data_IF_893646553937
#
_entry.id   IF_893646553937
#
_cell.length_a   1.000
_cell.length_b   1.000
_cell.length_c   1.000
_cell.angle_alpha   90.00
_cell.angle_beta   90.00
_cell.angle_gamma   90.00
#
_symmetry.space_group_name_H-M   'P 1'
#
loop_
_entity.id
_entity.type
_entity.pdbx_description
1 polymer ?
#
# COMPACT_ATOMS: atom_id res chain seq x y z
N UNK A 1 -45.64 -36.02 12.75
CA UNK A 1 -45.10 -35.19 14.12
C UNK A 1 -43.67 -34.92 14.34
N UNK A 2 -42.65 -35.57 14.25
CA UNK A 2 -41.21 -35.96 14.77
C UNK A 2 -40.71 -35.10 13.42
N UNK A 3 -41.06 -35.29 12.34
CA UNK A 3 -40.37 -34.72 11.01
C UNK A 3 -40.75 -33.44 11.03
N UNK A 4 -41.96 -32.64 11.36
CA UNK A 4 -42.19 -31.51 11.18
C UNK A 4 -41.60 -30.58 12.74
N UNK A 5 -41.48 -30.77 13.82
CA UNK A 5 -40.67 -30.80 14.52
C UNK A 5 -39.25 -30.18 14.72
N UNK A 6 -38.61 -31.42 13.67
CA UNK A 6 -37.37 -31.32 13.19
C UNK A 6 -36.79 -30.07 12.36
N UNK A 7 -37.90 -30.04 11.70
CA UNK A 7 -38.05 -28.92 10.42
C UNK A 7 -38.25 -27.11 10.85
N UNK A 8 -38.88 -27.49 11.87
CA UNK A 8 -39.21 -26.32 12.50
C UNK A 8 -37.76 -25.48 13.58
N UNK A 9 -36.86 -26.66 13.86
CA UNK A 9 -35.67 -26.30 14.84
C UNK A 9 -34.79 -25.62 13.59
N UNK A 10 -34.59 -26.37 12.96
CA UNK A 10 -33.26 -25.58 11.92
C UNK A 10 -33.73 -24.66 11.16
N UNK A 11 -35.20 -24.54 10.44
CA UNK A 11 -35.67 -23.20 10.43
C UNK A 11 -35.76 -21.49 11.79
N UNK A 12 -36.06 -21.94 12.81
CA UNK A 12 -35.71 -21.30 13.86
C UNK A 12 -34.09 -20.84 14.43
N UNK A 13 -33.31 -22.08 14.28
CA UNK A 13 -31.47 -21.80 14.44
C UNK A 13 -31.07 -21.07 12.54
N UNK A 14 -31.58 -21.12 11.50
CA UNK A 14 -31.18 -20.18 10.23
C UNK A 14 -31.82 -18.96 10.42
N UNK A 15 -32.86 -18.67 11.04
CA UNK A 15 -33.15 -17.26 11.35
C UNK A 15 -32.74 -16.44 11.85
N UNK A 16 -32.42 -17.58 13.63
CA UNK A 16 -31.80 -16.72 14.47
C UNK A 16 -29.96 -16.48 14.24
N UNK A 17 -29.42 -17.24 13.33
CA UNK A 17 -28.38 -16.74 12.50
C UNK A 17 -27.91 -15.77 11.65
N UNK A 18 -29.06 -15.11 11.31
CA UNK A 18 -29.47 -14.33 10.08
C UNK A 18 -29.82 -12.92 11.10
N UNK A 19 -30.50 -12.79 12.38
CA UNK A 19 -30.68 -11.79 13.49
C UNK A 19 -29.45 -11.15 14.28
N UNK A 20 -28.00 -12.11 14.09
CA UNK A 20 -27.49 -11.39 15.17
C UNK A 20 -26.58 -10.14 14.58
N UNK A 21 -26.90 -8.96 15.10
CA UNK A 21 -26.39 -7.66 14.59
C UNK A 21 -25.17 -8.22 14.34
N UNK A 22 -24.61 -7.77 13.15
CA UNK A 22 -22.83 -7.46 12.77
C UNK A 22 -22.75 -6.30 13.93
N UNK A 23 -22.32 -6.14 14.96
CA UNK A 23 -22.01 -5.31 15.80
C UNK A 23 -20.77 -4.43 14.45
N UNK A 24 -21.60 -3.28 14.23
CA UNK A 24 -20.67 -2.54 13.43
C UNK A 24 -19.13 -2.04 14.86
N UNK A 25 -17.93 -2.60 14.13
CA UNK A 25 -16.61 -2.08 14.98
C UNK A 25 -16.82 -1.23 15.54
N UNK A 26 -16.89 -1.14 16.35
CA UNK A 26 -16.97 0.46 17.45
C UNK A 26 -15.85 1.21 17.26
N UNK A 27 -15.87 2.33 16.51
CA UNK A 27 -14.85 3.42 16.62
C UNK A 27 -13.51 3.03 16.37
N UNK A 28 -13.16 2.95 15.19
CA UNK A 28 -11.62 3.22 14.43
C UNK A 28 -11.55 4.47 14.96
N UNK A 29 -11.61 5.14 15.90
CA UNK A 29 -10.84 6.66 16.30
C UNK A 29 -9.90 6.64 15.90
N UNK A 30 -9.26 7.26 14.44
CA UNK A 30 -8.06 7.64 13.84
C UNK A 30 -7.58 8.10 15.13
N UNK A 31 -6.20 8.15 15.20
CA UNK A 31 -5.94 9.01 16.23
C UNK A 31 -6.27 10.25 15.83
N UNK A 32 -6.44 11.01 16.67
CA UNK A 32 -6.65 12.41 16.62
C UNK A 32 -5.62 13.45 16.81
N UNK A 33 -4.94 13.69 15.57
CA UNK A 33 -3.82 14.16 15.73
C UNK A 33 -4.21 16.07 16.37
N UNK A 34 -4.01 15.38 17.58
CA UNK A 34 -4.25 17.18 18.30
C UNK A 34 -4.13 18.37 17.23
N UNK A 35 -4.66 19.63 17.21
CA UNK A 35 -4.65 20.50 16.39
C UNK A 35 -3.31 21.53 16.86
N UNK A 36 -2.92 20.65 18.38
CA UNK A 36 -1.26 21.20 18.86
C UNK A 36 -0.50 21.24 18.15
N UNK A 37 -0.38 20.53 16.83
CA UNK A 37 0.75 20.04 16.10
C UNK A 37 0.58 20.42 14.85
N UNK A 38 -0.18 22.36 15.20
CA UNK A 38 -0.11 22.47 13.65
C UNK A 38 -0.42 22.31 12.40
N UNK A 39 -0.30 20.97 12.37
CA UNK A 39 -0.94 20.66 11.09
C UNK A 39 -1.62 20.93 10.54
N UNK A 40 -2.06 21.94 9.50
CA UNK A 40 -2.81 22.39 8.40
C UNK A 40 -2.91 21.75 7.13
N UNK A 41 -3.63 20.97 6.80
CA UNK A 41 -4.31 20.17 5.47
C UNK A 41 -3.93 21.24 4.24
N UNK A 42 -2.83 20.73 3.39
CA UNK A 42 -2.14 21.53 2.44
C UNK A 42 -3.58 21.40 1.06
N UNK A 43 -3.77 22.54 0.17
CA UNK A 43 -5.09 22.44 -0.37
C UNK A 43 -4.14 22.66 -1.88
N UNK A 44 -3.80 21.63 -2.74
CA UNK A 44 -3.23 22.05 -4.37
C UNK A 44 -4.02 21.92 -4.88
N UNK A 45 -4.33 23.29 -6.41
CA UNK A 45 -5.16 23.59 -7.24
C UNK A 45 -4.59 22.79 -8.50
N UNK A 46 -3.24 22.74 -9.19
CA UNK A 46 -3.11 22.03 -10.48
C UNK A 46 -2.49 20.86 -10.28
N UNK A 47 -2.02 20.37 -9.54
CA UNK A 47 -1.97 19.32 -8.63
C UNK A 47 -1.35 18.91 -7.32
N UNK A 48 -0.58 17.94 -6.87
CA UNK A 48 0.11 17.73 -5.02
C UNK A 48 1.02 16.65 -5.23
N UNK A 49 1.65 16.69 -4.65
CA UNK A 49 2.91 15.63 -4.42
C UNK A 49 2.92 15.27 -3.01
N UNK A 50 2.71 14.14 -2.88
CA UNK A 50 3.02 13.36 -1.61
C UNK A 50 4.02 12.52 -1.48
N UNK A 51 5.22 12.47 -1.14
CA UNK A 51 6.40 11.87 -0.54
C UNK A 51 6.94 11.75 0.83
N UNK A 52 7.35 11.11 0.87
CA UNK A 52 8.76 10.74 2.32
C UNK A 52 9.60 11.65 2.46
N UNK A 53 10.31 12.09 1.48
CA UNK A 53 11.33 13.05 1.19
C UNK A 53 11.26 14.10 0.66
N UNK A 54 11.83 15.63 0.92
CA UNK A 54 11.16 16.88 0.87
C UNK A 54 11.89 16.91 -0.56
N UNK A 55 13.47 16.58 -0.79
CA UNK A 55 13.81 16.67 -2.70
C UNK A 55 13.05 16.40 -3.57
N UNK A 56 12.99 14.95 -3.04
CA UNK A 56 12.27 14.18 -3.96
C UNK A 56 10.65 14.57 -4.37
N UNK A 57 9.89 15.15 -3.28
CA UNK A 57 8.67 16.38 -3.53
C UNK A 57 9.02 17.12 -4.45
N UNK A 58 9.51 18.03 -4.16
CA UNK A 58 10.58 19.49 -4.54
C UNK A 58 10.44 19.12 -6.28
N UNK A 59 11.26 17.65 -6.89
CA UNK A 59 11.37 16.94 -7.83
C UNK A 59 10.31 17.03 -8.71
N UNK A 60 8.86 16.14 -7.72
CA UNK A 60 7.53 15.97 -8.51
C UNK A 60 6.49 16.73 -8.68
N UNK A 61 7.09 18.29 -7.87
CA UNK A 61 5.90 19.30 -8.14
C UNK A 61 6.55 19.93 -9.33
N UNK A 62 8.18 20.21 -9.34
CA UNK A 62 8.28 20.99 -10.12
C UNK A 62 8.18 20.23 -11.70
N UNK A 63 8.10 18.74 -12.08
CA UNK A 63 7.59 18.22 -13.06
C UNK A 63 6.31 18.83 -13.64
N UNK A 64 4.97 18.77 -12.70
CA UNK A 64 3.83 19.16 -12.48
C UNK A 64 3.51 20.32 -13.06
N UNK A 65 4.65 21.45 -12.51
CA UNK A 65 4.90 23.05 -12.55
C UNK A 65 5.40 23.42 -14.44
N UNK A 66 6.06 22.06 -14.83
CA UNK A 66 6.72 22.05 -16.34
C UNK A 66 5.57 21.56 -16.85
N UNK A 67 4.39 20.85 -16.72
CA UNK A 67 3.23 20.41 -17.38
C UNK A 67 3.61 19.17 -17.75
N UNK A 68 3.99 18.33 -16.88
CA UNK A 68 4.22 16.72 -16.77
C UNK A 68 2.88 16.30 -15.92
N UNK A 69 2.68 14.94 -16.35
CA UNK A 69 1.16 14.34 -15.70
C UNK A 69 1.94 13.81 -14.39
N UNK A 70 0.82 13.18 -13.77
CA UNK A 70 1.56 12.75 -12.09
C UNK A 70 2.45 11.68 -12.31
N UNK A 71 2.24 10.70 -13.72
CA UNK A 71 3.36 9.53 -14.08
C UNK A 71 4.68 9.89 -13.96
N UNK A 72 4.83 10.92 -15.24
CA UNK A 72 6.40 11.63 -15.27
C UNK A 72 6.73 11.98 -13.75
N UNK A 73 5.42 12.76 -13.26
CA UNK A 73 6.45 13.42 -11.93
C UNK A 73 6.50 12.05 -10.49
N UNK A 74 5.80 10.94 -10.79
CA UNK A 74 5.75 9.50 -10.34
C UNK A 74 7.24 8.83 -10.48
N UNK A 75 7.46 9.16 -11.87
CA UNK A 75 8.87 8.69 -12.57
C UNK A 75 10.44 9.51 -11.80
N UNK A 76 9.93 10.74 -12.11
CA UNK A 76 11.23 11.91 -11.49
C UNK A 76 11.25 11.35 -10.04
N UNK A 77 10.27 11.28 -9.13
CA UNK A 77 10.18 10.98 -7.52
C UNK A 77 11.01 9.65 -7.34
N UNK A 78 10.80 8.86 -8.24
CA UNK A 78 11.57 7.43 -7.91
C UNK A 78 12.69 7.24 -8.13
N UNK A 79 13.43 8.26 -9.02
CA UNK A 79 14.94 8.46 -9.39
C UNK A 79 15.40 9.50 -8.72
N UNK A 80 14.23 10.45 -7.79
CA UNK A 80 15.36 11.47 -6.79
C UNK A 80 15.28 10.40 -5.23
N UNK A 81 14.49 9.68 -5.35
CA UNK A 81 14.65 8.53 -3.97
C UNK A 81 15.45 8.03 -3.80
N UNK A 82 16.03 6.88 -4.67
CA UNK A 82 17.31 5.95 -5.74
C UNK A 82 18.29 6.89 -4.99
N UNK A 83 18.50 8.61 -4.82
CA UNK A 83 19.94 9.21 -4.34
C UNK A 83 19.56 9.51 -2.78
N UNK A 84 18.65 10.11 -2.73
CA UNK A 84 17.72 10.58 -1.59
C UNK A 84 17.80 9.66 -0.23
N UNK A 85 17.11 8.76 -1.10
CA UNK A 85 16.62 7.93 0.12
C UNK A 85 16.89 5.86 -0.27
N UNK A 86 18.08 6.19 -0.45
CA UNK A 86 18.33 4.97 -0.80
C UNK A 86 18.32 3.44 -0.22
N UNK A 87 17.87 3.54 0.84
CA UNK A 87 17.51 2.57 1.86
C UNK A 87 16.33 1.52 1.90
N UNK A 88 15.28 2.62 0.72
CA UNK A 88 14.02 1.79 0.36
C UNK A 88 13.43 2.78 -0.96
N UNK A 89 14.38 2.94 -1.66
CA UNK A 89 14.06 3.23 -2.75
C UNK A 89 15.12 3.56 -3.84
N UNK A 90 15.38 2.50 -4.76
CA UNK A 90 17.06 2.76 -5.71
C UNK A 90 16.59 1.66 -7.20
N UNK A 91 17.33 1.99 -8.07
CA UNK A 91 16.70 1.17 -9.86
C UNK A 91 17.19 -0.05 -9.77
N UNK A 92 17.50 -0.92 -9.19
CA UNK A 92 17.48 -2.26 -9.32
C UNK A 92 16.28 -2.79 -8.31
N UNK A 93 15.55 -1.73 -7.80
CA UNK A 93 14.58 -2.14 -6.64
C UNK A 93 13.09 -2.67 -7.50
N UNK A 94 11.98 -3.01 -6.95
CA UNK A 94 10.84 -2.91 -7.15
C UNK A 94 9.68 -2.28 -6.70
N UNK A 95 8.23 -2.41 -7.06
CA UNK A 95 6.84 -2.04 -6.26
C UNK A 95 5.64 -2.24 -6.99
N UNK A 96 4.86 -1.35 -6.25
CA UNK A 96 3.73 -1.69 -6.79
C UNK A 96 3.05 -0.01 -7.71
N UNK A 97 2.05 -0.01 -8.47
CA UNK A 97 1.85 1.07 -8.66
C UNK A 97 0.52 0.73 -9.37
N UNK A 98 -0.32 2.24 -8.55
CA UNK A 98 -1.67 2.09 -9.29
C UNK A 98 -2.24 4.01 -10.14
N UNK A 99 -2.66 3.76 -11.41
CA UNK A 99 -2.80 4.56 -11.86
C UNK A 99 -4.19 4.77 -12.57
N UNK A 100 -5.04 6.01 -12.33
CA UNK A 100 -6.04 6.27 -12.94
C UNK A 100 -5.84 7.23 -14.09
N UNK A 101 -6.04 6.91 -15.50
CA UNK A 101 -5.97 7.76 -16.36
C UNK A 101 -7.61 8.33 -16.47
N UNK A 102 -7.74 9.62 -16.19
CA UNK A 102 -9.38 10.06 -16.51
C UNK A 102 -9.29 10.33 -17.74
N UNK A 103 -8.68 10.11 -18.99
CA UNK A 103 -8.97 10.68 -20.23
C UNK A 103 -9.46 9.33 -20.81
N UNK A 104 -9.31 8.16 -20.32
CA UNK A 104 -10.16 6.87 -20.27
C UNK A 104 -11.07 6.38 -19.67
N UNK A 105 -11.46 7.18 -18.24
CA UNK A 105 -11.94 6.72 -17.30
C UNK A 105 -11.65 4.88 -16.58
N UNK A 106 -9.90 5.23 -16.68
CA UNK A 106 -9.27 3.23 -16.51
C UNK A 106 -8.26 3.41 -15.51
N UNK A 107 -8.74 2.65 -14.34
CA UNK A 107 -7.70 2.47 -13.14
C UNK A 107 -6.76 1.00 -13.70
N UNK A 108 -5.21 1.13 -14.20
CA UNK A 108 -4.04 0.33 -14.05
C UNK A 108 -3.73 0.05 -13.01
N UNK A 109 -2.92 -1.42 -12.07
CA UNK A 109 -2.17 -1.38 -11.52
C UNK A 109 -1.37 -2.04 -12.35
N UNK A 110 0.09 -1.96 -12.13
CA UNK A 110 1.56 -2.61 -12.49
C UNK A 110 1.78 -3.05 -11.25
N UNK A 111 2.11 -4.39 -11.06
CA UNK A 111 3.18 -5.30 -10.25
C UNK A 111 4.18 -5.27 -10.87
N UNK A 112 5.57 -4.18 -10.46
CA UNK A 112 6.97 -4.77 -10.98
C UNK A 112 7.54 -5.21 -9.79
N UNK A 113 7.12 -5.86 -8.86
CA UNK A 113 8.04 -5.95 -7.53
C UNK A 113 9.41 -7.07 -8.43
N UNK A 114 10.60 -7.03 -7.68
CA UNK A 114 11.65 -7.84 -7.89
C UNK A 114 11.44 -9.15 -7.34
N UNK A 115 11.95 -10.10 -8.45
CA UNK A 115 12.47 -11.58 -8.01
C UNK A 115 13.67 -11.92 -7.36
N UNK A 116 13.58 -13.13 -6.80
CA UNK A 116 14.85 -13.51 -6.02
C UNK A 116 15.80 -14.12 -7.70
N UNK A 117 16.85 -13.80 -7.19
CA UNK A 117 17.84 -14.20 -8.39
C UNK A 117 17.68 -15.51 -8.87
N UNK A 118 17.68 -16.70 -9.90
CA UNK A 118 17.38 -17.51 -10.71
C UNK A 118 18.47 -18.35 -9.74
N UNK A 119 19.89 -18.08 -9.31
CA UNK A 119 20.74 -18.90 -8.28
C UNK A 119 20.18 -19.25 -6.79
N UNK A 120 19.34 -18.25 -6.17
CA UNK A 120 18.92 -17.87 -5.38
C UNK A 120 18.36 -19.26 -4.54
N UNK A 121 18.59 -19.85 -3.62
CA UNK A 121 18.24 -21.05 -3.26
C UNK A 121 17.64 -20.57 -1.37
N UNK A 122 16.84 -21.32 -0.85
CA UNK A 122 15.99 -21.70 0.48
C UNK A 122 16.96 -21.14 1.49
N UNK A 123 18.11 -21.53 1.22
CA UNK A 123 19.03 -21.76 2.29
C UNK A 123 20.38 -20.75 2.05
N UNK A 124 20.38 -19.67 0.81
CA UNK A 124 21.41 -18.92 0.41
C UNK A 124 22.48 -18.16 1.81
N UNK A 125 21.35 -17.88 2.84
CA UNK A 125 22.14 -17.06 4.21
C UNK A 125 21.79 -18.45 5.65
N UNK A 126 22.41 -19.59 5.00
CA UNK A 126 22.59 -20.95 6.13
C UNK A 126 23.91 -21.12 5.75
N UNK A 127 24.61 -21.41 7.34
CA UNK A 127 25.91 -22.24 7.14
C UNK A 127 25.74 -23.52 7.27
N UNK A 128 27.04 -24.52 7.47
CA UNK A 128 27.16 -25.80 6.88
C UNK A 128 26.32 -26.78 8.21
N UNK A 129 26.36 -25.47 9.88
CA UNK A 129 26.02 -25.40 10.93
C UNK A 129 24.36 -25.64 10.79
N UNK A 130 23.77 -24.72 9.92
CA UNK A 130 21.97 -24.31 9.78
C UNK A 130 21.89 -23.53 10.59
N UNK A 131 22.46 -22.47 10.98
CA UNK A 131 22.55 -21.51 11.37
C UNK A 131 22.34 -20.23 10.76
N UNK A 132 21.78 -19.01 10.49
CA UNK A 132 21.96 -17.66 9.82
C UNK A 132 23.75 -17.00 9.55
N UNK A 133 24.42 -17.36 8.37
CA UNK A 133 25.11 -17.06 7.95
C UNK A 133 25.33 -14.91 8.20
N UNK A 134 26.04 -14.45 9.27
CA UNK A 134 25.63 -13.15 9.68
C UNK A 134 26.72 -12.19 8.78
N UNK A 135 27.45 -12.81 7.62
CA UNK A 135 28.33 -12.04 7.11
C UNK A 135 27.59 -12.05 5.27
N UNK A 136 26.63 -13.01 5.51
CA UNK A 136 26.10 -13.21 4.25
C UNK A 136 24.72 -12.11 4.44
N UNK A 137 24.18 -12.34 5.40
CA UNK A 137 23.07 -11.63 5.79
C UNK A 137 22.73 -9.95 6.28
#
# INVERSE_FOLDING_TARGET
MKALFKLMLITVNVVAFTILPVKAQEDYTLPSYSSRDGFVPVVGRGGMVSVRETIAAKVGAEILEQGGNAIDAGAAIGFALAVTYPGAGNIGGGGFMVIHKASEDKTVAIDYREMSAGAATHDIYINDEGEIDQELA
#
